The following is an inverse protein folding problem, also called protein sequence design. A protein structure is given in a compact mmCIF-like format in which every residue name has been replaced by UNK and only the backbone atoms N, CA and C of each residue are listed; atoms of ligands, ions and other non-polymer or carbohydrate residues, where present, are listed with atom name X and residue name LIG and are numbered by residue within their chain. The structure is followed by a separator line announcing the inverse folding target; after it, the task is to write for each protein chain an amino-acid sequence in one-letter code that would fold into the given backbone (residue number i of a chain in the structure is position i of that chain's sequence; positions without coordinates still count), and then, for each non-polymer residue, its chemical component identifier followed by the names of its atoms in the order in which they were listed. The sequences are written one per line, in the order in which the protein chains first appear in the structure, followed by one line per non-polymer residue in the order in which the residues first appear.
data_IF_697850306479
#
_entry.id   IF_697850306479
#
_cell.length_a   1.000
_cell.length_b   1.000
_cell.length_c   1.000
_cell.angle_alpha   90.00
_cell.angle_beta   90.00
_cell.angle_gamma   90.00
#
_symmetry.space_group_name_H-M   'P 1'
#
loop_
_entity.id
_entity.type
_entity.pdbx_description
1 polymer ?
#
# COMPACT_ATOMS: atom_id res chain seq x y z
N UNK A 1 -6.12 17.14 10.38
CA UNK A 1 -5.47 16.48 11.65
C UNK A 1 -5.70 14.79 10.53
N UNK A 2 -4.88 13.88 10.37
CA UNK A 2 -4.92 12.71 9.80
C UNK A 2 -5.80 11.77 10.61
N UNK A 3 -6.86 11.15 10.05
CA UNK A 3 -7.49 9.79 9.95
C UNK A 3 -6.53 8.50 10.34
N UNK A 4 -7.22 7.88 11.27
CA UNK A 4 -5.85 6.40 11.82
C UNK A 4 -6.06 6.05 10.31
N UNK A 5 -6.90 5.53 9.47
CA UNK A 5 -6.82 4.64 8.33
C UNK A 5 -5.81 5.16 7.54
N UNK A 6 -5.40 6.78 7.01
CA UNK A 6 -4.83 7.87 6.44
C UNK A 6 -3.58 7.50 6.50
N UNK A 7 -3.45 7.66 8.10
CA UNK A 7 -1.75 6.96 9.16
C UNK A 7 -1.25 5.36 8.00
N UNK A 8 -2.41 4.92 8.42
CA UNK A 8 -2.18 3.41 7.90
C UNK A 8 -1.45 3.25 6.55
N UNK A 9 -2.04 3.82 5.73
CA UNK A 9 -2.63 3.76 4.65
C UNK A 9 -0.59 4.30 4.13
N UNK A 10 -0.19 5.44 4.59
CA UNK A 10 0.71 5.96 4.13
C UNK A 10 1.64 5.51 4.72
N UNK A 11 1.28 4.60 5.95
CA UNK A 11 2.80 3.58 6.57
C UNK A 11 2.62 2.55 5.28
N UNK A 12 1.61 1.56 4.96
CA UNK A 12 1.29 1.30 3.50
C UNK A 12 2.25 1.71 2.44
N UNK A 13 2.20 2.55 2.29
CA UNK A 13 2.98 2.98 0.55
C UNK A 13 4.38 3.37 1.09
N UNK A 14 4.98 3.62 2.22
CA UNK A 14 6.15 4.11 2.39
C UNK A 14 6.49 2.66 2.46
N UNK A 15 6.03 1.77 3.09
CA UNK A 15 6.54 0.12 2.97
C UNK A 15 6.99 -0.22 1.79
N UNK A 16 5.65 0.13 1.08
CA UNK A 16 5.92 -0.68 -0.29
C UNK A 16 6.60 0.11 -1.61
N UNK A 17 6.89 1.64 -1.52
CA UNK A 17 8.04 2.51 -1.77
C UNK A 17 9.38 1.65 -1.89
N UNK A 18 9.41 1.23 -0.35
CA UNK A 18 10.82 1.36 0.34
C UNK A 18 11.08 -0.05 -0.84
N UNK A 19 10.84 -0.98 -1.06
CA UNK A 19 10.91 -2.19 -2.13
C UNK A 19 9.89 -2.77 -2.03
N UNK A 20 10.21 -3.39 -3.68
CA UNK A 20 9.63 -4.15 -4.31
C UNK A 20 8.90 -5.41 -3.43
N UNK A 21 7.32 -5.60 -3.61
CA UNK A 21 7.16 -6.38 -2.10
C UNK A 21 6.03 -7.38 -3.14
N UNK A 22 5.56 -8.52 -3.12
CA UNK A 22 4.97 -9.49 -3.54
C UNK A 22 3.86 -8.99 -2.82
N UNK A 23 2.25 -9.60 -3.70
CA UNK A 23 1.18 -9.51 -2.94
C UNK A 23 0.89 -10.37 -2.03
N UNK A 24 1.75 -11.63 -1.87
CA UNK A 24 1.66 -12.87 -0.54
C UNK A 24 2.36 -11.91 0.27
N UNK A 25 3.52 -10.83 0.05
CA UNK A 25 4.09 -10.58 1.38
C UNK A 25 3.26 -9.57 2.00
N UNK A 26 2.61 -8.68 0.95
CA UNK A 26 1.41 -7.52 1.56
C UNK A 26 -0.04 -8.44 2.33
N UNK A 27 -0.56 -9.31 1.72
CA UNK A 27 -1.10 -9.99 2.41
C UNK A 27 -0.83 -10.58 3.52
N UNK A 28 0.41 -10.87 3.59
CA UNK A 28 1.07 -11.64 5.05
C UNK A 28 1.29 -10.24 6.15
N UNK A 29 1.63 -9.18 5.98
CA UNK A 29 2.28 -8.49 6.86
C UNK A 29 0.87 -7.65 7.59
N UNK A 30 -0.38 -7.25 5.82
CA UNK A 30 -1.28 -6.00 6.10
C UNK A 30 -2.42 -6.81 6.84
N UNK A 31 -2.64 -8.50 6.52
CA UNK A 31 -4.12 -9.09 7.36
C UNK A 31 -4.04 -9.21 8.59
N UNK A 32 -2.68 -9.62 9.24
CA UNK A 32 -2.62 -9.83 10.11
C UNK A 32 -2.82 -8.75 11.28
N UNK A 33 -2.57 -7.63 10.89
CA UNK A 33 -2.92 -6.43 11.51
C UNK A 33 -4.08 -5.81 12.04
N UNK A 34 -4.47 -5.43 12.74
CA UNK A 34 -5.92 -4.96 13.04
C UNK A 34 -6.10 -3.83 13.22
N UNK A 35 -6.67 -3.25 12.21
CA UNK A 35 -7.64 -3.38 11.44
C UNK A 35 -7.44 -3.49 10.63
N UNK A 36 -7.72 -4.27 9.15
CA UNK A 36 -6.68 -4.53 7.93
C UNK A 36 -6.77 -4.01 6.86
N UNK A 37 -8.35 -4.79 6.50
CA UNK A 37 -9.15 -5.09 5.44
C UNK A 37 -9.27 -3.79 4.61
N UNK A 38 -9.65 -2.55 5.62
CA UNK A 38 -10.30 -1.38 5.03
C UNK A 38 -8.72 -0.53 4.47
N UNK A 39 -7.58 -0.93 5.57
CA UNK A 39 -6.39 0.26 4.97
C UNK A 39 -5.75 -0.85 2.83
N UNK A 40 -5.58 -1.99 2.80
CA UNK A 40 -5.58 -2.48 1.91
C UNK A 40 -6.25 -1.79 0.87
N UNK A 41 -7.87 -2.14 0.75
CA UNK A 41 -8.84 -1.91 0.17
C UNK A 41 -9.27 -0.42 -0.29
N UNK A 42 -8.44 0.46 0.77
CA UNK A 42 -8.61 1.78 0.73
C UNK A 42 -7.48 2.56 0.09
N UNK A 43 -6.28 1.95 -0.30
CA UNK A 43 -5.56 2.37 -1.11
C UNK A 43 -5.49 2.18 -2.12
N UNK A 44 -6.07 0.87 -2.33
CA UNK A 44 -6.41 -0.09 -4.02
C UNK A 44 -7.81 1.01 -4.47
N UNK A 45 -8.41 1.46 -3.57
CA UNK A 45 -9.61 2.52 -4.54
C UNK A 45 -9.42 3.67 -4.85
N UNK A 46 -8.44 4.38 -4.10
CA UNK A 46 -8.00 5.72 -4.50
C UNK A 46 -6.85 5.49 -5.31
N UNK A 47 -6.30 4.19 -5.88
CA UNK A 47 -5.47 4.58 -7.04
C UNK A 47 -3.55 4.54 -6.31
N UNK A 48 -3.93 4.11 -5.18
CA UNK A 48 -2.48 4.75 -4.69
C UNK A 48 -1.58 3.74 -4.62
N UNK A 49 -2.09 2.17 -5.13
CA UNK A 49 -1.30 0.95 -5.20
C UNK A 49 -1.70 0.15 -6.75
N UNK A 50 -0.95 -0.19 -7.32
CA UNK A 50 -1.20 -1.51 -7.87
C UNK A 50 -0.79 -2.56 -8.13
N UNK A 51 -1.15 -4.14 -8.60
CA UNK A 51 -0.47 -4.88 -8.69
C UNK A 51 -0.13 -5.46 -10.23
N UNK A 52 0.99 -5.88 -10.41
CA UNK A 52 1.30 -6.24 -11.50
C UNK A 52 2.06 -7.39 -11.89
N UNK A 53 1.78 -8.60 -13.02
CA UNK A 53 2.59 -9.92 -12.74
C UNK A 53 3.66 -9.92 -13.29
N UNK A 54 4.81 -10.52 -12.93
CA UNK A 54 6.24 -10.41 -13.20
C UNK A 54 6.54 -12.17 -13.31
N UNK A 55 7.27 -12.56 -13.88
CA UNK A 55 7.58 -13.48 -13.90
C UNK A 55 6.47 -14.68 -13.15
N UNK A 56 5.33 -14.71 -12.98
CA UNK A 56 4.75 -15.52 -12.51
C UNK A 56 3.98 -15.41 -11.14
N UNK A 57 4.47 -14.07 -10.66
CA UNK A 57 4.59 -13.57 -9.55
C UNK A 57 3.25 -12.48 -9.74
N UNK A 58 2.67 -11.70 -8.84
CA UNK A 58 1.62 -10.69 -8.35
C UNK A 58 2.98 -9.77 -7.51
N UNK A 59 2.82 -8.85 -8.13
CA UNK A 59 3.90 -7.90 -7.55
C UNK A 59 3.44 -6.58 -7.63
N UNK A 60 3.56 -5.83 -5.96
CA UNK A 60 2.53 -4.82 -5.53
C UNK A 60 3.40 -3.78 -5.51
N UNK A 61 2.64 -2.39 -6.55
CA UNK A 61 3.70 -1.48 -6.58
C UNK A 61 2.66 0.16 -6.20
N UNK A 62 3.51 1.08 -6.05
CA UNK A 62 2.96 2.78 -5.56
C UNK A 62 2.86 3.19 -6.78
N UNK A 63 1.97 3.81 -6.90
CA UNK A 63 1.76 4.68 -8.03
C UNK A 63 2.07 6.00 -7.91
N UNK A 64 2.30 6.49 -8.90
CA UNK A 64 2.42 8.24 -9.03
C UNK A 64 1.46 9.22 -8.08
N UNK A 65 0.01 8.06 -8.00
CA UNK A 65 -0.68 9.25 -7.26
C UNK A 65 -0.05 8.91 -5.53
N UNK A 66 0.13 7.53 -5.60
CA UNK A 66 0.44 7.16 -3.78
C UNK A 66 2.15 8.02 -3.93
N UNK A 67 2.79 8.37 -4.68
CA UNK A 67 4.24 8.51 -4.55
C UNK A 67 3.95 9.77 -4.37
N UNK A 68 3.00 10.82 -4.57
CA UNK A 68 2.65 12.35 -4.80
C UNK A 68 2.19 12.39 -3.16
N UNK A 69 1.18 11.41 -2.48
CA UNK A 69 0.92 11.57 -1.35
C UNK A 69 1.99 11.29 0.05
N UNK A 70 2.93 10.07 -0.55
CA UNK A 70 4.14 10.11 0.35
C UNK A 70 4.74 11.64 0.98
N UNK A 71 4.80 12.70 -0.25
CA UNK A 71 5.68 13.25 -0.64
C UNK A 71 4.82 14.85 -0.02
N UNK A 72 3.78 14.55 -0.05
CA UNK A 72 2.71 15.71 0.41
C UNK A 72 2.63 15.14 2.18
N UNK A 73 3.44 14.22 2.83
CA UNK A 73 3.29 13.98 3.53
C UNK A 73 4.41 14.95 4.38
N UNK A 74 5.55 14.68 4.21
CA UNK A 74 6.87 15.21 4.24
C UNK A 74 7.38 16.58 4.53
#
# INVERSE_FOLDING_TARGET
MIDAVEALILDLLEWVAGQERSYEEVMDAWRTSCPRLPVWEDANDRGLLTTQRSKGRSIVRITPSGVALLERRK
#
